data_IF_286441461256
#
_entry.id   IF_286441461256
#
_cell.length_a   1.000
_cell.length_b   1.000
_cell.length_c   1.000
_cell.angle_alpha   90.00
_cell.angle_beta   90.00
_cell.angle_gamma   90.00
#
_symmetry.space_group_name_H-M   'P 1'
#
loop_
_entity.id
_entity.type
_entity.pdbx_description
1 polymer ?
#
# COMPACT_ATOMS: atom_id res chain seq x y z
N UNK A 1 6.98 -6.24 -16.89
CA UNK A 1 6.02 -6.24 -16.08
C UNK A 1 5.79 -5.11 -15.52
N UNK A 2 3.83 -5.40 -15.68
CA UNK A 2 3.59 -4.36 -14.78
C UNK A 2 2.95 -3.93 -13.53
N UNK A 3 2.64 -5.31 -13.17
CA UNK A 3 2.49 -5.47 -11.40
C UNK A 3 2.98 -6.58 -11.07
N UNK A 4 2.90 -6.86 -9.67
CA UNK A 4 3.43 -8.13 -9.06
C UNK A 4 1.63 -8.82 -8.85
N UNK A 5 0.44 -8.39 -8.63
CA UNK A 5 -0.36 -8.99 -8.85
C UNK A 5 -1.18 -10.21 -9.47
N UNK A 6 -0.96 -9.45 -10.99
CA UNK A 6 -1.33 -10.62 -12.25
C UNK A 6 -0.28 -12.10 -11.78
N UNK A 7 0.91 -12.20 -11.60
CA UNK A 7 1.71 -13.25 -11.29
C UNK A 7 1.03 -14.08 -9.92
N UNK A 8 1.04 -13.24 -8.73
CA UNK A 8 0.43 -13.51 -7.95
C UNK A 8 -1.01 -14.39 -8.01
N UNK A 9 -1.76 -13.53 -9.01
CA UNK A 9 -3.23 -14.13 -8.94
C UNK A 9 -3.26 -15.42 -9.59
N UNK A 10 -2.57 -15.65 -10.56
CA UNK A 10 -2.41 -16.30 -11.55
C UNK A 10 -1.87 -17.64 -10.56
N UNK A 11 -0.84 -17.47 -9.97
CA UNK A 11 -0.39 -18.56 -8.88
C UNK A 11 -1.24 -18.84 -7.80
N UNK A 12 -2.23 -18.24 -7.34
CA UNK A 12 -3.24 -17.98 -6.35
C UNK A 12 -4.68 -19.12 -6.58
N UNK A 13 -4.97 -18.63 -8.14
CA UNK A 13 -5.84 -19.60 -8.41
C UNK A 13 -5.86 -20.84 -8.75
N UNK A 14 -4.56 -21.67 -8.71
CA UNK A 14 -3.85 -23.35 -8.36
C UNK A 14 -3.43 -23.53 -7.54
N UNK A 15 -3.99 -22.31 -6.47
CA UNK A 15 -3.65 -23.24 -4.74
C UNK A 15 -4.95 -23.59 -4.49
N UNK A 16 -4.79 -24.85 -3.59
CA UNK A 16 -5.86 -25.21 -2.48
C UNK A 16 -6.01 -24.43 -1.24
N UNK A 17 -6.82 -23.27 -1.28
CA UNK A 17 -7.23 -23.11 0.07
C UNK A 17 -7.90 -23.71 0.82
N UNK A 18 -8.05 -23.28 2.04
CA UNK A 18 -9.34 -23.62 3.05
C UNK A 18 -9.31 -22.10 3.97
N UNK A 19 -10.09 -22.23 4.37
CA UNK A 19 -10.58 -21.31 5.53
C UNK A 19 -9.30 -21.13 6.35
N UNK A 20 -8.99 -22.29 6.71
CA UNK A 20 -8.02 -22.83 8.08
C UNK A 20 -6.42 -22.15 7.74
N UNK A 21 -6.03 -21.84 6.50
CA UNK A 21 -5.15 -21.56 5.76
C UNK A 21 -4.98 -19.33 5.77
N UNK A 22 -6.15 -18.84 6.10
CA UNK A 22 -6.47 -17.70 5.35
C UNK A 22 -6.24 -16.82 6.90
N UNK A 23 -5.99 -15.66 6.65
CA UNK A 23 -5.49 -15.28 5.45
C UNK A 23 -4.29 -15.58 5.26
N UNK A 24 -4.07 -15.96 3.63
CA UNK A 24 -2.83 -16.16 3.43
C UNK A 24 -2.03 -15.11 2.66
N UNK A 25 -0.60 -15.21 2.55
CA UNK A 25 0.00 -14.10 1.85
C UNK A 25 1.16 -14.56 1.22
N UNK A 26 1.06 -13.88 0.31
CA UNK A 26 2.44 -13.60 -0.35
C UNK A 26 3.38 -12.74 -0.87
N UNK A 27 4.67 -12.76 -1.01
CA UNK A 27 4.89 -11.88 -0.83
C UNK A 27 5.91 -11.68 -2.10
N UNK A 28 6.49 -10.44 -2.55
CA UNK A 28 7.37 -10.47 -3.88
C UNK A 28 8.60 -9.42 -4.00
N UNK A 29 9.25 -9.53 -3.99
CA UNK A 29 10.41 -8.10 -4.26
C UNK A 29 10.61 -8.21 -6.07
N UNK A 30 10.45 -7.47 -6.41
CA UNK A 30 10.47 -6.99 -8.22
C UNK A 30 10.38 -5.97 -8.24
N UNK A 31 11.25 -5.89 -9.82
CA UNK A 31 11.11 -5.04 -10.57
C UNK A 31 9.83 -4.60 -11.57
N UNK A 32 9.34 -3.51 -11.56
CA UNK A 32 8.23 -3.27 -12.13
C UNK A 32 8.90 -2.09 -13.75
N UNK A 33 8.26 -2.43 -14.76
CA UNK A 33 8.78 -0.85 -15.93
C UNK A 33 7.50 -1.13 -16.51
N UNK A 34 7.11 0.04 -16.60
CA UNK A 34 5.40 0.66 -17.71
C UNK A 34 6.53 0.95 -19.32
N UNK A 35 5.68 0.48 -19.81
CA UNK A 35 6.39 0.60 -21.68
C UNK A 35 6.16 1.69 -22.13
N UNK A 36 5.71 2.90 -20.99
CA UNK A 36 5.18 4.25 -21.90
C UNK A 36 4.47 5.01 -20.79
N UNK A 37 5.21 6.15 -20.42
CA UNK A 37 5.02 7.66 -19.28
C UNK A 37 4.92 8.65 -20.39
N UNK A 38 3.93 9.54 -20.47
CA UNK A 38 3.74 10.71 -21.26
C UNK A 38 5.35 11.21 -21.00
N UNK A 39 5.47 12.14 -22.21
CA UNK A 39 6.84 12.98 -22.04
C UNK A 39 6.58 14.16 -20.92
N UNK A 40 7.90 14.41 -20.37
CA UNK A 40 7.81 15.19 -18.63
C UNK A 40 7.07 14.82 -17.65
N UNK A 41 6.17 13.41 -17.39
CA UNK A 41 5.83 12.49 -16.16
C UNK A 41 7.22 12.52 -15.59
N UNK A 42 8.42 12.05 -16.27
CA UNK A 42 9.24 11.37 -15.20
C UNK A 42 10.32 12.82 -14.40
N UNK A 43 10.86 12.64 -13.36
CA UNK A 43 11.21 13.26 -12.22
C UNK A 43 11.94 12.39 -11.72
N UNK A 44 13.27 12.22 -11.57
CA UNK A 44 14.57 11.85 -10.89
C UNK A 44 13.90 10.50 -10.11
N UNK A 45 14.30 10.40 -9.26
CA UNK A 45 14.31 9.39 -8.31
C UNK A 45 11.98 8.97 -7.95
N UNK A 46 11.79 10.07 -7.68
CA UNK A 46 10.35 10.59 -6.94
C UNK A 46 9.18 9.69 -8.35
N UNK A 47 9.95 10.06 -9.60
CA UNK A 47 8.73 9.19 -10.84
C UNK A 47 9.41 8.92 -11.91
N UNK A 48 9.51 7.28 -11.45
CA UNK A 48 10.07 6.41 -13.03
C UNK A 48 9.61 5.82 -13.64
N UNK A 49 10.04 5.53 -14.96
CA UNK A 49 9.45 4.53 -15.58
C UNK A 49 9.89 2.89 -15.40
N UNK A 50 10.60 2.89 -14.65
CA UNK A 50 11.29 1.11 -13.97
C UNK A 50 11.40 1.25 -12.38
N UNK A 51 11.12 0.83 -11.69
CA UNK A 51 11.17 0.99 -9.86
C UNK A 51 10.75 -0.61 -9.06
N UNK A 52 11.45 -0.74 -8.20
CA UNK A 52 11.48 -1.72 -7.26
C UNK A 52 10.83 -1.64 -6.20
N UNK A 53 9.78 -2.69 -6.38
CA UNK A 53 9.13 -2.68 -5.21
C UNK A 53 8.47 -3.97 -4.56
N UNK A 54 8.68 -3.47 -3.09
CA UNK A 54 8.12 -4.89 -2.27
C UNK A 54 6.73 -4.93 -2.34
N UNK A 55 6.00 -6.25 -2.75
CA UNK A 55 4.54 -6.56 -2.59
C UNK A 55 4.34 -7.34 -1.86
N UNK A 56 3.08 -7.22 -0.89
CA UNK A 56 1.96 -8.48 -0.34
C UNK A 56 0.90 -8.71 -0.39
N UNK A 57 0.34 -9.58 -1.07
CA UNK A 57 -0.95 -9.76 -1.11
C UNK A 57 -1.23 -10.39 -0.24
N UNK A 58 -2.22 -10.20 0.96
CA UNK A 58 -3.49 -11.39 1.71
C UNK A 58 -4.70 -11.42 1.27
N UNK A 59 -4.86 -12.78 1.05
CA UNK A 59 -6.06 -13.37 0.84
C UNK A 59 -6.66 -13.41 1.71
N UNK A 60 -7.83 -12.61 2.23
CA UNK A 60 -8.94 -12.97 3.25
C UNK A 60 -10.37 -13.34 3.14
N UNK A 61 -10.87 -14.41 4.36
CA UNK A 61 -12.04 -15.30 4.04
C UNK A 61 -13.36 -14.47 3.75
N UNK A 62 -13.08 -13.04 4.36
CA UNK A 62 -14.37 -11.89 4.85
C UNK A 62 -13.41 -10.99 5.24
N UNK A 63 -14.52 -9.67 4.96
CA UNK A 63 -14.34 -8.27 5.05
C UNK A 63 -13.71 -8.07 6.87
N UNK A 64 -14.42 -8.80 7.73
CA UNK A 64 -14.12 -8.50 9.08
C UNK A 64 -11.89 -8.80 9.30
N UNK A 65 -11.70 -10.08 8.78
CA UNK A 65 -10.52 -10.63 8.31
C UNK A 65 -9.42 -9.96 7.67
N UNK A 66 -9.84 -8.72 6.37
CA UNK A 66 -9.51 -8.05 5.73
C UNK A 66 -9.39 -6.44 6.60
N UNK A 67 -10.30 -6.37 7.21
CA UNK A 67 -10.62 -5.11 8.24
C UNK A 67 -9.80 -5.75 9.60
N UNK A 68 -9.03 -6.59 10.12
CA UNK A 68 -8.01 -7.13 10.77
C UNK A 68 -7.02 -7.00 10.45
N UNK A 69 -6.66 -7.89 9.41
CA UNK A 69 -5.47 -7.59 8.69
C UNK A 69 -4.93 -6.48 8.15
N UNK A 70 -5.49 -5.69 7.50
CA UNK A 70 -4.97 -4.34 7.00
C UNK A 70 -4.54 -3.11 8.39
N UNK A 71 -4.96 -3.36 9.47
CA UNK A 71 -4.57 -2.78 10.84
C UNK A 71 -3.42 -3.56 11.02
N UNK A 72 -3.00 -4.86 11.34
CA UNK A 72 -1.47 -5.50 10.84
C UNK A 72 -1.04 -4.41 9.99
N UNK A 73 -0.81 -4.86 8.84
CA UNK A 73 0.15 -4.16 7.49
C UNK A 73 0.06 -2.44 7.91
N UNK A 74 -0.91 -1.88 8.76
CA UNK A 74 -0.70 -0.59 8.77
C UNK A 74 0.42 -0.31 9.91
N UNK A 75 0.33 -0.83 10.59
CA UNK A 75 1.76 -1.15 11.75
C UNK A 75 2.43 -1.64 11.18
N UNK A 76 2.88 -2.59 10.18
CA UNK A 76 4.12 -2.89 9.05
C UNK A 76 4.90 -1.74 8.86
N UNK A 77 3.69 -1.54 7.75
CA UNK A 77 4.62 -0.36 7.17
C UNK A 77 4.66 1.13 7.79
N UNK A 78 3.98 1.66 8.98
CA UNK A 78 5.12 2.95 10.17
C UNK A 78 6.05 2.09 10.36
N UNK A 79 6.33 1.15 11.09
CA UNK A 79 7.77 0.68 10.90
C UNK A 79 8.74 0.24 10.49
N UNK A 80 8.49 -0.09 8.94
CA UNK A 80 9.43 0.17 8.13
C UNK A 80 10.06 1.21 7.39
N UNK A 81 9.13 2.01 7.50
CA UNK A 81 9.39 3.39 7.53
C UNK A 81 10.13 4.31 8.42
N UNK A 82 9.74 4.03 9.74
CA UNK A 82 10.41 4.31 10.81
C UNK A 82 11.77 3.80 10.97
N UNK A 83 12.36 2.71 10.43
CA UNK A 83 13.31 1.89 10.62
C UNK A 83 14.08 2.55 9.11
N UNK A 84 13.72 2.73 8.15
CA UNK A 84 14.57 3.39 7.07
C UNK A 84 14.91 4.67 7.61
N UNK A 85 14.43 5.26 8.37
CA UNK A 85 14.56 6.98 8.86
C UNK A 85 13.42 8.32 8.60
N UNK A 86 12.72 7.48 8.32
CA UNK A 86 11.65 8.62 7.80
C UNK A 86 10.25 8.14 9.14
N UNK A 87 10.17 9.57 9.37
CA UNK A 87 9.46 9.32 11.03
C UNK A 87 7.73 9.36 10.50
N UNK A 88 6.99 9.63 11.26
CA UNK A 88 5.42 10.07 10.94
C UNK A 88 5.05 11.70 10.73
N UNK A 89 6.45 12.35 11.06
CA UNK A 89 6.80 14.25 11.02
C UNK A 89 6.98 13.99 8.90
N UNK A 90 7.55 12.90 8.74
CA UNK A 90 8.34 13.31 7.14
C UNK A 90 7.08 12.71 6.07
N UNK A 91 5.95 12.25 6.39
CA UNK A 91 4.68 12.12 5.69
C UNK A 91 3.44 12.25 6.21
N UNK A 92 2.83 12.49 5.16
CA UNK A 92 1.25 12.64 5.24
C UNK A 92 0.44 11.56 4.86
N UNK A 93 -0.93 11.13 5.64
CA UNK A 93 -1.44 10.17 5.35
C UNK A 93 -2.82 10.58 4.36
N UNK A 94 -3.16 9.81 3.23
CA UNK A 94 -4.43 10.36 2.45
C UNK A 94 -5.43 9.12 2.33
N UNK A 95 -6.31 8.75 2.84
CA UNK A 95 -7.54 7.87 3.14
C UNK A 95 -8.86 7.74 1.59
N UNK A 96 -8.61 6.81 1.11
CA UNK A 96 -9.74 6.81 0.14
C UNK A 96 -10.74 5.36 0.28
N UNK A 97 -12.01 5.92 0.23
CA UNK A 97 -13.18 4.97 0.78
C UNK A 97 -14.33 5.02 -0.25
N UNK A 98 -15.27 4.08 -0.55
CA UNK A 98 -16.62 4.24 -1.02
C UNK A 98 -17.41 4.67 0.70
N UNK A 99 -18.51 5.49 0.26
CA UNK A 99 -19.30 5.99 0.72
C UNK A 99 -19.85 4.68 1.68
N UNK A 100 -20.69 3.59 0.40
CA UNK A 100 -20.78 2.32 1.63
C UNK A 100 -20.23 1.66 2.31
N UNK A 101 -19.37 1.77 1.94
CA UNK A 101 -17.65 0.91 2.66
C UNK A 101 -17.90 1.47 3.76
N UNK A 102 -17.33 3.08 4.04
CA UNK A 102 -17.27 4.22 5.29
C UNK A 102 -19.16 3.63 5.91
N UNK A 103 -20.02 3.79 5.43
CA UNK A 103 -21.27 3.83 6.09
C UNK A 103 -21.29 2.12 7.14
N UNK A 104 -20.83 0.83 6.33
CA UNK A 104 -20.36 -0.08 7.11
C UNK A 104 -19.30 -0.82 8.15
N UNK A 105 -18.39 0.24 7.83
CA UNK A 105 -16.91 -0.16 8.86
C UNK A 105 -16.43 1.49 9.17
N UNK A 106 -17.11 2.52 9.65
CA UNK A 106 -16.56 3.52 10.44
C UNK A 106 -15.90 3.06 10.92
N UNK A 107 -16.00 2.21 12.21
CA UNK A 107 -15.23 2.23 13.33
C UNK A 107 -13.92 2.10 13.15
N UNK A 108 -13.41 1.08 11.64
CA UNK A 108 -11.75 0.47 11.50
C UNK A 108 -11.06 2.04 10.66
N UNK A 109 -12.12 2.50 9.95
CA UNK A 109 -11.77 3.83 9.20
C UNK A 109 -11.09 4.64 10.27
N UNK A 110 -11.92 5.15 11.52
CA UNK A 110 -11.79 5.66 12.49
C UNK A 110 -10.04 5.44 13.51
N UNK A 111 -10.30 4.10 13.73
CA UNK A 111 -8.40 3.32 14.42
C UNK A 111 -7.88 3.63 13.12
N UNK A 112 -8.06 3.78 12.34
CA UNK A 112 -6.72 3.55 11.16
C UNK A 112 -5.99 5.02 11.30
N UNK A 113 -6.90 6.31 11.43
CA UNK A 113 -6.98 7.33 11.47
C UNK A 113 -5.92 7.84 12.64
N UNK A 114 -6.78 7.27 13.77
CA UNK A 114 -6.59 7.44 15.57
C UNK A 114 -4.76 6.61 15.46
N UNK A 115 -4.74 5.51 14.99
CA UNK A 115 -3.41 5.30 14.78
C UNK A 115 -2.38 5.75 14.15
N UNK A 116 -2.81 6.56 12.85
CA UNK A 116 -1.61 7.78 12.18
C UNK A 116 -1.09 8.95 12.99
N UNK A 117 -2.29 9.23 13.98
CA UNK A 117 -1.94 10.34 15.27
C UNK A 117 -2.01 11.47 14.71
N UNK A 118 -1.97 11.56 13.57
CA UNK A 118 -2.29 13.08 13.15
C UNK A 118 -3.35 13.28 12.21
N UNK A 119 -4.22 14.54 11.46
CA UNK A 119 -4.97 14.64 10.71
C UNK A 119 -4.87 13.62 9.12
N UNK A 120 -5.63 13.40 8.81
CA UNK A 120 -5.57 12.62 7.17
C UNK A 120 -6.80 13.57 6.68
N UNK A 121 -5.90 12.75 5.01
CA UNK A 121 -6.72 14.02 3.84
C UNK A 121 -7.32 12.42 3.35
N UNK A 122 -8.78 13.25 3.50
CA UNK A 122 -10.19 11.98 3.28
C UNK A 122 -10.54 12.29 1.81
N UNK A 123 -10.67 11.37 0.76
CA UNK A 123 -11.22 11.29 -0.35
C UNK A 123 -12.44 9.91 -0.51
N UNK A 124 -13.79 10.22 -0.12
CA UNK A 124 -15.16 9.63 -0.28
C UNK A 124 -15.46 9.94 -1.31
N UNK A 125 -15.92 8.36 -2.34
CA UNK A 125 -16.56 8.13 -3.27
C UNK A 125 -17.91 7.67 -3.15
N UNK A 126 -19.26 8.06 -3.86
CA UNK A 126 -20.39 7.84 -4.18
C UNK A 126 -20.26 6.53 -4.95
N UNK A 127 -19.80 6.58 -5.82
CA UNK A 127 -19.31 5.47 -6.76
C UNK A 127 -18.27 4.43 -6.45
N UNK A 128 -18.34 3.14 -6.62
CA UNK A 128 -16.74 2.14 -7.20
C UNK A 128 -16.21 2.56 -8.11
N UNK A 129 -15.38 3.05 -8.42
CA UNK A 129 -14.38 3.12 -9.68
C UNK A 129 -13.34 2.65 -9.95
N UNK A 130 -13.24 1.87 -8.99
CA UNK A 130 -11.84 0.81 -8.87
C UNK A 130 -12.16 -0.27 -8.25
N UNK A 131 -11.17 -1.25 -8.43
CA UNK A 131 -11.70 -2.19 -7.72
C UNK A 131 -11.43 -3.02 -6.73
N UNK A 132 -11.35 -1.74 -5.85
CA UNK A 132 -10.92 -1.36 -4.10
C UNK A 132 -12.15 -0.54 -3.85
N UNK A 133 -12.39 -1.17 -2.23
CA UNK A 133 -13.48 -0.41 -1.31
C UNK A 133 -12.94 0.73 -0.31
N UNK A 134 -11.78 0.34 -0.36
CA UNK A 134 -10.87 1.37 0.79
C UNK A 134 -9.11 1.33 0.28
N UNK A 135 -8.86 2.25 0.15
CA UNK A 135 -7.03 2.28 -0.47
C UNK A 135 -6.79 3.13 1.19
N UNK A 136 -5.58 3.37 1.60
CA UNK A 136 -4.65 4.19 2.67
C UNK A 136 -3.28 4.91 1.88
N UNK A 137 -2.63 5.81 1.97
CA UNK A 137 -1.13 6.02 1.73
C UNK A 137 -0.32 6.74 2.35
N UNK A 138 0.80 6.64 2.75
CA UNK A 138 1.70 7.44 3.66
C UNK A 138 2.40 8.27 1.75
N UNK A 139 2.17 9.61 2.35
CA UNK A 139 2.77 10.66 1.22
C UNK A 139 4.03 11.48 1.79
N UNK A 140 5.04 11.20 1.22
CA UNK A 140 6.32 12.12 1.48
C UNK A 140 6.16 13.39 0.70
N UNK A 141 6.00 14.53 1.95
CA UNK A 141 5.89 15.88 0.81
C UNK A 141 7.27 16.53 1.05
N UNK A 142 7.97 16.87 -0.02
CA UNK A 142 9.23 17.25 -0.30
C UNK A 142 9.82 18.77 -0.54
N UNK A 143 10.44 19.79 -0.79
CA UNK A 143 10.83 20.43 -0.80
C UNK A 143 9.75 21.60 -1.60
N UNK A 144 9.67 20.96 -2.40
CA UNK A 144 8.51 21.65 -3.59
C UNK A 144 6.95 21.61 -3.30
N UNK A 145 6.68 21.10 -1.79
CA UNK A 145 5.20 21.01 -1.87
C UNK A 145 4.52 19.44 -2.76
N UNK A 146 5.57 19.01 -2.99
CA UNK A 146 5.12 18.25 -4.26
C UNK A 146 4.80 16.78 -3.27
N UNK A 147 3.22 15.96 -3.15
CA UNK A 147 3.56 14.59 -2.63
C UNK A 147 3.95 13.33 -3.59
N UNK A 148 4.39 12.33 -2.62
CA UNK A 148 5.21 11.25 -3.50
C UNK A 148 4.55 10.20 -3.23
N UNK A 149 3.67 9.33 -3.11
CA UNK A 149 3.79 8.03 -2.43
C UNK A 149 4.49 6.83 -1.86
N UNK A 150 4.94 6.80 -0.65
CA UNK A 150 5.81 5.63 -0.10
C UNK A 150 4.71 4.29 0.01
N UNK A 151 4.56 4.06 1.44
CA UNK A 151 3.77 3.10 1.23
C UNK A 151 1.82 2.77 1.01
N UNK A 152 1.40 2.14 0.63
CA UNK A 152 0.03 2.16 0.49
C UNK A 152 -0.45 0.74 0.45
N UNK A 153 -2.11 0.68 1.32
CA UNK A 153 -2.43 -0.24 1.12
C UNK A 153 -4.04 -0.42 0.58
N UNK A 154 -4.64 -1.42 -0.06
CA UNK A 154 -5.99 -1.68 -0.57
C UNK A 154 -6.93 -2.98 -0.41
N UNK A 155 -8.19 -2.74 -0.25
CA UNK A 155 -8.98 -3.46 -0.02
C UNK A 155 -9.45 -4.06 -1.18
N UNK A 156 -9.10 -4.96 -1.77
CA UNK A 156 -9.69 -5.43 -2.78
C UNK A 156 -11.05 -6.43 -3.41
N UNK A 157 -12.07 -6.37 -3.54
CA UNK A 157 -13.05 -6.89 -3.77
C UNK A 157 -13.65 -7.34 -4.74
N UNK A 158 -12.98 -7.44 -6.30
CA UNK A 158 -13.29 -7.65 -7.14
C UNK A 158 -12.06 -9.11 -8.07
N UNK A 159 -11.12 -8.84 -7.34
CA UNK A 159 -10.04 -9.65 -8.32
C UNK A 159 -9.86 -10.89 -7.80
N UNK A 160 -10.36 -11.14 -6.59
CA UNK A 160 -10.66 -12.66 -6.01
C UNK A 160 -11.74 -13.96 -7.03
N UNK A 161 -12.81 -12.81 -7.33
CA UNK A 161 -13.85 -13.93 -8.68
C UNK A 161 -13.23 -13.59 -9.68
N UNK A 162 -12.65 -12.36 -10.39
CA UNK A 162 -12.20 -12.08 -11.72
C UNK A 162 -11.20 -12.99 -12.15
N UNK A 163 -10.21 -13.52 -10.78
CA UNK A 163 -9.16 -14.25 -11.28
C UNK A 163 -9.53 -15.97 -10.91
N UNK A 164 -10.32 -16.27 -10.83
CA UNK A 164 -11.12 -17.63 -10.33
C UNK A 164 -10.37 -17.74 -9.18
N UNK A 165 -10.04 -16.92 -8.02
CA UNK A 165 -8.96 -17.36 -6.99
C UNK A 165 -10.34 -18.40 -6.32
N UNK A 166 -10.07 -19.47 -5.27
CA UNK A 166 -11.06 -19.69 -4.64
C UNK A 166 -10.58 -20.35 -3.52
N UNK A 167 -11.16 -20.83 -2.07
CA UNK A 167 -10.92 -21.22 -1.13
C UNK A 167 -12.32 -22.07 -0.05
N UNK A 168 -11.99 -23.12 -0.13
CA UNK A 168 -12.85 -23.79 0.65
C UNK A 168 -13.63 -23.26 2.32
N UNK A 169 -14.46 -22.83 2.16
CA UNK A 169 -14.95 -22.32 3.52
C UNK A 169 -15.43 -23.40 4.95
N UNK A 170 -15.72 -23.25 6.02
CA UNK A 170 -16.57 -24.17 7.15
C UNK A 170 -17.39 -24.75 6.56
N UNK A 171 -18.32 -24.81 5.54
CA UNK A 171 -19.13 -25.59 4.94
C UNK A 171 -19.16 -26.30 4.22
N UNK A 172 -17.89 -26.60 3.64
CA UNK A 172 -17.47 -27.18 2.58
C UNK A 172 -17.93 -26.60 1.48
N UNK A 173 -18.09 -24.90 1.13
CA UNK A 173 -18.74 -24.17 0.09
C UNK A 173 -17.07 -23.58 -0.49
N UNK A 174 -17.25 -23.65 -2.25
CA UNK A 174 -16.54 -21.93 -2.25
C UNK A 174 -16.49 -20.98 -2.71
N UNK A 175 -15.89 -20.31 -2.11
CA UNK A 175 -16.00 -18.74 -2.05
C UNK A 175 -14.91 -17.77 -2.65
N UNK A 176 -14.33 -16.73 -2.80
CA UNK A 176 -13.47 -15.83 -3.92
C UNK A 176 -13.32 -14.89 -2.14
N UNK A 177 -11.97 -15.11 -2.03
CA UNK A 177 -11.18 -14.14 -0.98
C UNK A 177 -11.42 -12.78 -1.37
N UNK A 178 -11.46 -11.86 -0.58
CA UNK A 178 -10.82 -10.57 -0.55
C UNK A 178 -9.57 -10.39 -0.56
N UNK A 179 -9.13 -9.21 -1.20
CA UNK A 179 -7.75 -9.28 -1.44
C UNK A 179 -6.80 -7.88 -0.73
N UNK A 180 -6.01 -7.79 -0.26
CA UNK A 180 -5.40 -6.57 0.57
C UNK A 180 -4.45 -6.40 -0.80
N UNK A 181 -3.54 -5.51 -0.72
CA UNK A 181 -2.50 -5.19 -1.92
C UNK A 181 -1.64 -4.27 -1.14
N UNK A 182 -0.56 -4.94 -0.08
CA UNK A 182 0.34 -3.88 0.55
C UNK A 182 1.53 -3.68 0.07
N UNK A 183 2.54 -2.25 -0.25
CA UNK A 183 3.84 -2.47 -0.30
C UNK A 183 4.33 -1.48 0.56
N UNK A 184 4.71 -2.27 2.05
CA UNK A 184 5.03 -1.74 3.13
C UNK A 184 5.97 -0.08 2.72
N UNK A 185 6.95 -0.68 2.11
CA UNK A 185 7.69 1.13 1.75
C UNK A 185 7.32 1.54 0.41
N UNK A 186 6.48 0.83 -0.71
CA UNK A 186 6.73 1.88 -1.81
C UNK A 186 7.69 1.72 -2.48
N UNK A 187 7.93 1.98 -3.42
CA UNK A 187 9.60 2.25 -4.46
C UNK A 187 10.30 2.33 -3.76
N UNK A 188 11.54 0.91 -3.62
CA UNK A 188 12.46 1.71 -2.88
C UNK A 188 13.28 2.76 -3.54
N UNK A 189 13.40 2.71 -4.99
CA UNK A 189 13.91 4.89 -5.65
C UNK A 189 13.37 5.42 -5.05
N UNK A 190 11.93 5.42 -4.54
CA UNK A 190 10.97 6.29 -3.78
C UNK A 190 11.59 6.69 -2.41
N UNK A 191 11.83 5.93 -1.70
CA UNK A 191 12.34 5.94 -0.98
C UNK A 191 13.80 6.48 -0.40
N UNK A 192 14.83 5.96 -1.68
CA UNK A 192 15.86 7.00 -1.50
C UNK A 192 15.79 8.20 -1.98
N UNK A 193 14.75 8.66 -2.69
CA UNK A 193 14.60 10.08 -3.05
C UNK A 193 14.00 10.50 -1.65
N UNK A 194 13.19 9.95 -1.15
CA UNK A 194 12.77 10.77 0.13
C UNK A 194 13.81 10.93 0.91
N UNK A 195 14.77 10.00 1.69
CA UNK A 195 15.76 10.01 2.46
C UNK A 195 17.12 11.25 2.14
N UNK A 196 17.24 11.08 0.69
CA UNK A 196 17.80 12.31 -0.22
C UNK A 196 17.28 14.06 0.06
N UNK A 197 16.00 13.53 -0.25
CA UNK A 197 15.20 15.02 0.30
C UNK A 197 15.83 15.28 1.69
N UNK A 198 15.37 14.82 2.64
CA UNK A 198 15.11 14.96 4.37
C UNK A 198 17.09 15.14 4.30
N UNK A 199 17.84 14.57 3.70
CA UNK A 199 19.07 14.56 4.25
C UNK A 199 19.81 16.08 4.21
N UNK A 200 19.48 16.75 2.71
CA UNK A 200 19.34 17.67 1.84
C UNK A 200 19.01 19.18 2.95
N UNK A 201 17.26 18.76 3.72
CA UNK A 201 16.20 19.69 4.63
C UNK A 201 17.42 19.79 5.65
N UNK A 202 17.61 18.66 6.33
CA UNK A 202 18.42 18.58 7.27
C UNK A 202 19.97 19.65 7.28
N UNK A 203 20.62 19.13 6.80
CA UNK A 203 21.68 19.75 6.51
C UNK A 203 21.69 21.19 6.08
N UNK A 204 20.74 22.05 5.24
CA UNK A 204 19.97 23.43 4.66
C UNK A 204 20.05 23.98 6.28
N UNK A 205 19.59 23.22 7.12
CA UNK A 205 18.84 23.90 8.38
C UNK A 205 19.91 23.60 9.54
N UNK A 206 20.91 22.78 9.04
CA UNK A 206 22.16 23.03 10.01
C UNK A 206 21.63 22.20 10.79
N UNK A 207 21.23 21.00 10.99
CA UNK A 207 20.66 19.61 11.60
C UNK A 207 21.93 18.58 10.64
N UNK A 208 22.32 17.50 11.62
CA UNK A 208 23.11 16.21 10.87
C UNK A 208 22.62 15.69 10.40
N UNK A 209 22.11 15.20 9.03
CA UNK A 209 21.37 13.95 8.60
C UNK A 209 21.81 12.82 9.27
N UNK A 210 20.57 11.97 9.24
CA UNK A 210 20.32 10.53 9.86
C UNK A 210 21.46 9.93 9.37
N UNK A 211 21.86 9.76 7.63
CA UNK A 211 22.81 9.49 6.78
C UNK A 211 23.69 10.15 6.59
N UNK A 212 24.85 10.06 6.68
CA UNK A 212 25.88 10.75 5.83
C UNK A 212 26.07 10.76 3.93
N UNK A 213 25.55 11.94 3.55
CA UNK A 213 25.79 11.56 2.23
C UNK A 213 27.02 12.01 1.81
N UNK A 214 28.11 10.80 1.45
CA UNK A 214 29.33 10.81 0.84
C UNK A 214 29.04 11.42 -0.32
N UNK A 215 29.44 12.55 -0.85
CA UNK A 215 29.36 12.95 -2.04
C UNK A 215 30.77 12.99 -3.22
#
# INVERSE_FOLDING_TARGET
>A
RFAACFGQFLMANHFQMSFKNLPYKLYELTRYSFRREQSGELVGLRRLRAFTMPDCHAFCANMNQAIDEIKVRFDLSQSVLNNLGIEKSDYEMAIRFTEDFYNENKSAIEELVKKNGKPVLVEMWTEKFFYFVLKWEFNFIDNLGKASALSTDQIDVENGDRYGIEFVDENNEKKHPIILHNSPSGAIERIIYALLEKAATDSHEGRKPQFPLWL
#
